data_IF_233844633051
#
_entry.id   IF_233844633051
#
_cell.length_a   1.000
_cell.length_b   1.000
_cell.length_c   1.000
_cell.angle_alpha   90.00
_cell.angle_beta   90.00
_cell.angle_gamma   90.00
#
_symmetry.space_group_name_H-M   'P 1'
#
loop_
_entity.id
_entity.type
_entity.pdbx_description
1 polymer ?
#
# COMPACT_ATOMS: atom_id res chain seq x y z
N UNK A 1 39.73 -16.95 -21.09
CA UNK A 1 38.75 -15.82 -20.45
C UNK A 1 37.54 -15.48 -21.34
N UNK A 2 37.24 -15.84 -22.81
CA UNK A 2 35.85 -15.59 -23.65
C UNK A 2 34.99 -17.04 -22.74
N UNK A 3 35.15 -17.73 -22.60
CA UNK A 3 34.64 -19.20 -22.27
C UNK A 3 33.91 -18.49 -20.86
N UNK A 4 34.22 -17.88 -19.70
CA UNK A 4 33.54 -17.07 -18.74
C UNK A 4 32.63 -16.25 -18.40
N UNK A 5 33.14 -15.52 -19.77
CA UNK A 5 31.98 -14.09 -20.07
C UNK A 5 30.74 -14.77 -20.29
N UNK A 6 30.77 -15.70 -21.25
CA UNK A 6 29.78 -16.50 -22.15
C UNK A 6 28.77 -17.31 -20.79
N UNK A 7 29.64 -17.94 -20.11
CA UNK A 7 29.12 -18.77 -18.78
C UNK A 7 28.18 -17.66 -18.02
N UNK A 8 28.88 -16.65 -17.73
CA UNK A 8 28.33 -15.28 -17.17
C UNK A 8 27.20 -15.40 -17.53
N UNK A 9 27.10 -14.88 -19.08
CA UNK A 9 25.95 -14.56 -19.61
C UNK A 9 24.88 -14.98 -19.91
N UNK A 10 25.02 -16.66 -19.88
CA UNK A 10 24.11 -17.63 -19.86
C UNK A 10 23.00 -17.29 -18.19
N UNK A 11 24.30 -17.65 -17.33
CA UNK A 11 23.52 -17.32 -15.67
C UNK A 11 22.32 -16.03 -15.58
N UNK A 12 23.07 -15.06 -16.08
CA UNK A 12 22.11 -13.63 -16.33
C UNK A 12 21.03 -13.51 -17.20
N UNK A 13 20.93 -14.71 -17.96
CA UNK A 13 20.09 -14.77 -19.06
C UNK A 13 18.90 -15.31 -18.29
N UNK A 14 19.34 -16.52 -17.29
CA UNK A 14 18.38 -17.77 -16.65
C UNK A 14 17.50 -16.57 -15.76
N UNK A 15 18.57 -15.75 -15.02
CA UNK A 15 18.47 -14.69 -13.71
C UNK A 15 17.31 -13.52 -14.41
N UNK A 16 17.48 -13.05 -15.74
CA UNK A 16 16.42 -12.22 -15.94
C UNK A 16 15.45 -12.88 -16.52
N UNK A 17 15.15 -14.34 -16.75
CA UNK A 17 13.74 -15.37 -16.85
C UNK A 17 13.38 -15.20 -15.60
N UNK A 18 14.00 -15.39 -14.79
CA UNK A 18 13.44 -15.88 -13.49
C UNK A 18 12.62 -14.70 -12.65
N UNK A 19 13.27 -13.32 -12.94
CA UNK A 19 13.24 -12.54 -12.30
C UNK A 19 12.05 -11.80 -12.92
N UNK A 20 11.81 -11.98 -14.57
CA UNK A 20 10.54 -11.80 -14.97
C UNK A 20 9.13 -12.62 -14.56
N UNK A 21 9.49 -13.20 -14.10
CA UNK A 21 8.33 -14.85 -13.79
C UNK A 21 7.90 -14.03 -12.66
N UNK A 22 9.42 -13.73 -11.51
CA UNK A 22 8.36 -13.77 -10.38
C UNK A 22 8.00 -12.21 -9.99
N UNK A 23 8.27 -10.94 -11.30
CA UNK A 23 7.58 -9.39 -11.35
C UNK A 23 5.94 -9.87 -11.63
N UNK A 24 5.77 -11.03 -12.75
CA UNK A 24 4.45 -11.00 -13.07
C UNK A 24 3.18 -11.78 -12.50
N UNK A 25 4.01 -12.94 -11.84
CA UNK A 25 3.60 -14.15 -10.55
C UNK A 25 3.36 -13.42 -9.23
N UNK A 26 4.31 -12.34 -8.61
CA UNK A 26 4.41 -11.89 -7.30
C UNK A 26 3.19 -11.60 -6.68
N UNK A 27 3.03 -12.33 -5.56
CA UNK A 27 1.74 -12.27 -4.62
C UNK A 27 1.68 -10.90 -4.27
N UNK A 28 2.78 -9.93 -3.54
CA UNK A 28 2.25 -9.16 -2.79
C UNK A 28 3.08 -7.75 -3.96
N UNK A 29 3.07 -6.13 -3.34
CA UNK A 29 3.54 -5.06 -4.15
C UNK A 29 4.80 -4.83 -3.79
N UNK A 30 4.97 -5.36 -3.02
CA UNK A 30 6.92 -5.39 -2.16
C UNK A 30 7.28 -6.03 -2.85
N UNK A 31 7.22 -7.61 -3.05
CA UNK A 31 7.81 -8.29 -3.77
C UNK A 31 7.71 -8.01 -5.49
N UNK A 32 7.01 -7.59 -5.88
CA UNK A 32 7.04 -6.82 -7.19
C UNK A 32 8.42 -5.73 -7.12
N UNK A 33 8.15 -4.93 -6.20
CA UNK A 33 9.02 -3.78 -6.01
C UNK A 33 10.36 -4.48 -6.10
N UNK A 34 10.83 -5.63 -5.02
CA UNK A 34 12.03 -6.16 -4.84
C UNK A 34 12.58 -6.78 -6.71
N UNK A 35 11.35 -7.19 -6.91
CA UNK A 35 11.55 -8.20 -8.52
C UNK A 35 12.33 -7.17 -9.30
N UNK A 36 11.54 -5.84 -9.34
CA UNK A 36 11.92 -4.94 -9.87
C UNK A 36 13.44 -4.63 -9.77
N UNK A 37 13.91 -4.23 -9.00
CA UNK A 37 14.93 -3.86 -8.69
C UNK A 37 16.33 -4.78 -8.75
N UNK A 38 15.65 -6.32 -8.31
CA UNK A 38 16.99 -6.97 -8.66
C UNK A 38 16.87 -7.54 -10.74
N UNK A 39 15.61 -7.14 -10.57
CA UNK A 39 15.92 -7.10 -12.69
C UNK A 39 16.43 -6.42 -13.01
N UNK A 40 16.58 -4.76 -12.60
CA UNK A 40 17.69 -3.77 -12.92
C UNK A 40 18.82 -4.11 -12.19
N UNK A 41 19.48 -4.86 -11.26
CA UNK A 41 20.65 -5.00 -11.41
C UNK A 41 21.06 -6.34 -11.93
N UNK A 42 20.40 -7.14 -12.73
CA UNK A 42 20.76 -8.13 -13.10
C UNK A 42 20.86 -7.41 -15.16
N UNK A 43 19.96 -6.50 -15.58
CA UNK A 43 20.61 -5.74 -16.43
C UNK A 43 21.98 -5.33 -16.52
N UNK A 44 21.93 -4.67 -15.22
CA UNK A 44 23.47 -4.30 -14.61
C UNK A 44 24.22 -5.21 -14.76
N UNK A 45 24.30 -6.08 -14.59
CA UNK A 45 25.11 -7.06 -15.29
C UNK A 45 25.55 -7.79 -16.39
N UNK A 46 24.01 -8.02 -17.31
CA UNK A 46 24.05 -8.58 -18.77
C UNK A 46 25.02 -6.94 -19.07
N UNK A 47 24.69 -5.72 -18.98
CA UNK A 47 25.35 -4.67 -19.55
C UNK A 47 27.30 -4.73 -19.84
N UNK A 48 27.51 -5.29 -18.33
CA UNK A 48 29.03 -5.53 -17.65
C UNK A 48 29.48 -6.30 -18.98
N UNK A 49 29.08 -7.57 -18.84
CA UNK A 49 29.23 -8.70 -19.39
C UNK A 49 29.28 -8.91 -20.94
N UNK A 50 28.23 -7.89 -21.24
CA UNK A 50 28.40 -7.29 -23.14
C UNK A 50 29.13 -6.49 -23.49
N UNK A 51 29.47 -5.41 -22.68
CA UNK A 51 31.32 -4.59 -22.80
C UNK A 51 32.11 -5.35 -22.92
N UNK A 52 32.64 -6.13 -22.15
CA UNK A 52 33.27 -6.97 -22.08
C UNK A 52 34.05 -8.27 -22.71
N UNK A 53 32.64 -8.75 -23.59
CA UNK A 53 32.45 -9.59 -24.83
C UNK A 53 32.83 -8.66 -25.93
N UNK A 54 32.28 -7.48 -26.41
CA UNK A 54 32.63 -6.71 -27.78
C UNK A 54 33.63 -5.53 -27.26
N UNK A 55 34.00 -5.30 -26.17
CA UNK A 55 34.91 -4.79 -26.38
C UNK A 55 34.94 -3.03 -26.38
N UNK A 56 33.42 -2.74 -25.83
CA UNK A 56 32.67 -1.80 -25.91
C UNK A 56 32.50 -0.93 -24.51
N UNK A 57 33.30 0.24 -24.97
CA UNK A 57 33.41 1.25 -23.93
C UNK A 57 32.06 2.04 -23.67
N UNK A 58 31.60 2.30 -24.52
CA UNK A 58 30.40 3.25 -24.32
C UNK A 58 29.37 2.46 -23.91
N UNK A 59 29.24 1.12 -23.77
CA UNK A 59 28.40 0.56 -22.19
C UNK A 59 28.92 0.86 -21.00
N UNK A 60 30.13 1.37 -20.39
CA UNK A 60 30.44 1.77 -19.25
C UNK A 60 29.54 3.00 -18.96
N UNK A 61 29.42 4.22 -19.83
CA UNK A 61 28.50 5.19 -19.23
C UNK A 61 26.83 5.18 -19.27
N UNK A 62 26.53 3.72 -19.98
CA UNK A 62 25.15 3.31 -19.61
C UNK A 62 25.20 2.55 -18.45
N UNK A 63 26.08 1.85 -17.94
CA UNK A 63 25.87 1.03 -16.77
C UNK A 63 25.64 1.77 -15.57
N UNK A 64 26.37 3.00 -15.61
CA UNK A 64 26.59 4.40 -14.74
C UNK A 64 24.78 4.85 -14.68
N UNK A 65 24.55 5.36 -15.82
CA UNK A 65 23.05 5.57 -15.97
C UNK A 65 21.82 4.60 -15.69
N UNK A 66 22.06 3.35 -15.69
CA UNK A 66 21.51 2.15 -15.86
C UNK A 66 21.28 2.22 -14.05
N UNK A 67 22.37 2.28 -13.64
CA UNK A 67 22.92 1.80 -12.05
C UNK A 67 21.72 3.30 -11.30
N UNK A 68 22.00 4.38 -11.61
CA UNK A 68 21.30 5.43 -11.12
C UNK A 68 19.89 5.31 -10.68
N UNK A 69 19.51 5.03 -12.03
CA UNK A 69 17.90 5.12 -12.76
C UNK A 69 17.16 3.78 -12.02
N UNK A 70 18.00 2.65 -11.67
CA UNK A 70 17.37 1.77 -10.89
C UNK A 70 17.58 1.96 -9.04
N UNK A 71 18.14 2.62 -8.87
CA UNK A 71 18.30 2.84 -7.57
C UNK A 71 17.20 3.89 -7.16
N UNK A 72 17.17 4.94 -7.75
CA UNK A 72 15.87 6.37 -7.61
C UNK A 72 14.98 5.37 -8.23
N UNK A 73 14.19 5.01 -8.87
CA UNK A 73 13.29 4.25 -9.08
C UNK A 73 12.69 2.90 -7.65
N UNK A 74 13.85 2.27 -7.56
CA UNK A 74 13.56 1.42 -6.19
C UNK A 74 13.29 2.45 -4.69
N UNK A 75 14.40 3.59 -4.41
CA UNK A 75 13.89 4.55 -3.59
C UNK A 75 12.47 5.63 -3.43
N UNK A 76 11.98 5.40 -4.63
CA UNK A 76 10.70 6.12 -5.24
C UNK A 76 9.72 5.66 -4.96
N UNK A 77 9.47 3.90 -5.38
CA UNK A 77 8.59 2.90 -4.23
C UNK A 77 8.93 2.92 -2.67
N UNK A 78 10.32 2.97 -2.50
CA UNK A 78 9.98 2.84 -0.65
C UNK A 78 9.32 4.01 -0.41
N UNK A 79 9.56 5.24 -0.70
CA UNK A 79 8.94 6.40 -0.33
C UNK A 79 7.44 6.61 -0.31
N UNK A 80 6.65 6.17 -1.71
CA UNK A 80 5.17 5.65 -1.73
C UNK A 80 4.42 5.06 -1.11
N UNK A 81 5.33 3.80 -0.68
CA UNK A 81 4.58 2.89 -0.23
C UNK A 81 4.37 3.32 0.97
N UNK A 82 5.38 4.08 1.93
CA UNK A 82 5.23 4.36 3.32
C UNK A 82 3.97 5.83 3.18
N UNK A 83 3.36 6.51 2.05
CA UNK A 83 2.30 7.05 2.88
C UNK A 83 0.69 6.20 2.01
N UNK A 84 0.79 5.40 1.47
CA UNK A 84 -0.57 4.63 1.05
C UNK A 84 -1.17 3.57 2.10
N UNK A 85 -0.03 3.48 3.16
CA UNK A 85 -0.39 3.21 4.38
C UNK A 85 -1.25 4.05 5.47
N UNK A 86 -1.06 5.74 5.67
CA UNK A 86 -1.65 6.39 6.34
C UNK A 86 -2.71 6.78 6.07
N UNK A 87 -2.89 7.27 4.34
CA UNK A 87 -4.12 7.03 4.06
C UNK A 87 -5.39 6.34 4.18
N UNK A 88 -5.06 5.01 4.53
CA UNK A 88 -6.04 3.65 4.59
C UNK A 88 -6.29 4.09 5.81
N UNK A 89 -5.50 4.00 7.12
CA UNK A 89 -5.41 4.28 8.13
C UNK A 89 -6.16 5.30 8.58
N UNK A 90 -6.22 6.72 8.49
CA UNK A 90 -7.24 7.81 8.63
C UNK A 90 -8.32 7.28 7.75
N UNK A 91 -8.68 6.56 7.00
CA UNK A 91 -9.81 6.38 6.63
C UNK A 91 -11.00 5.41 7.45
N UNK A 92 -10.34 4.45 7.71
CA UNK A 92 -10.88 3.30 8.23
C UNK A 92 -10.87 4.53 9.90
N UNK A 93 -10.57 5.19 10.67
CA UNK A 93 -10.56 5.72 11.91
C UNK A 93 -11.48 6.51 11.65
N UNK A 94 -12.07 6.80 10.82
CA UNK A 94 -12.93 8.13 10.36
C UNK A 94 -14.24 7.32 10.33
N UNK A 95 -14.37 6.12 9.57
CA UNK A 95 -15.35 5.35 9.51
C UNK A 95 -15.77 4.64 10.79
N UNK A 96 -15.03 3.81 11.51
CA UNK A 96 -14.92 3.61 13.16
C UNK A 96 -16.26 4.79 13.49
N UNK A 97 -15.50 6.12 13.72
CA UNK A 97 -16.15 6.99 14.50
C UNK A 97 -17.17 7.25 14.30
N UNK A 98 -17.51 7.26 12.66
CA UNK A 98 -19.03 7.17 12.02
C UNK A 98 -19.89 6.43 12.31
N UNK A 99 -19.58 5.33 12.27
CA UNK A 99 -20.48 3.85 12.64
C UNK A 99 -20.70 4.32 14.18
N UNK A 100 -20.11 4.34 15.11
CA UNK A 100 -20.00 4.72 16.32
C UNK A 100 -21.16 6.59 16.72
N UNK A 101 -20.76 6.96 16.07
CA UNK A 101 -21.64 8.23 15.96
C UNK A 101 -23.38 7.92 15.46
N UNK A 102 -23.37 7.43 14.62
CA UNK A 102 -24.62 6.43 13.84
C UNK A 102 -25.79 5.56 15.34
N UNK A 103 -24.30 4.81 15.96
CA UNK A 103 -25.08 3.84 16.86
C UNK A 103 -25.91 4.39 18.34
N UNK A 104 -24.67 6.07 18.64
CA UNK A 104 -25.11 6.60 19.38
C UNK A 104 -26.58 7.39 18.99
N UNK A 105 -26.40 7.99 17.95
CA UNK A 105 -28.01 8.42 17.64
C UNK A 105 -29.24 7.45 17.43
N UNK A 106 -28.65 6.55 17.10
CA UNK A 106 -29.58 5.68 16.93
C UNK A 106 -30.45 4.99 18.75
N UNK A 107 -29.53 4.93 19.28
CA UNK A 107 -29.71 4.80 20.72
C UNK A 107 -30.52 5.79 21.19
N UNK A 108 -30.04 7.09 21.02
CA UNK A 108 -30.62 8.15 21.51
C UNK A 108 -32.27 8.60 21.16
N UNK A 109 -32.12 7.90 19.68
CA UNK A 109 -33.67 8.26 19.57
C UNK A 109 -34.46 6.96 19.74
N UNK A 110 -34.31 6.55 19.93
CA UNK A 110 -35.06 4.89 20.89
C UNK A 110 -35.24 5.37 22.16
N UNK A 111 -34.19 5.61 22.92
CA UNK A 111 -34.31 6.36 24.44
C UNK A 111 -35.46 7.44 24.52
N UNK A 112 -35.95 8.58 23.02
CA UNK A 112 -36.47 9.68 22.88
C UNK A 112 -38.13 8.71 22.92
N UNK A 113 -38.06 7.66 21.61
CA UNK A 113 -39.11 6.85 21.49
C UNK A 113 -39.80 6.11 23.00
N UNK A 114 -39.15 5.40 23.56
CA UNK A 114 -39.58 4.99 24.75
C UNK A 114 -40.12 5.97 26.39
N UNK A 115 -39.21 7.04 25.94
CA UNK A 115 -39.75 8.49 26.92
C UNK A 115 -40.86 8.66 26.10
N UNK A 116 -41.63 8.70 25.01
CA UNK A 116 -42.53 9.30 23.89
C UNK A 116 -43.32 8.73 24.48
N UNK A 117 -43.26 6.69 24.41
CA UNK A 117 -44.63 5.98 25.01
C UNK A 117 -44.67 6.43 26.41
N UNK A 118 -44.00 6.19 27.11
CA UNK A 118 -43.99 6.40 28.77
C UNK A 118 -45.20 7.47 28.92
N UNK A 119 -44.85 8.84 28.17
CA UNK A 119 -45.72 10.13 28.29
C UNK A 119 -46.55 10.12 27.83
N UNK A 120 -46.96 9.34 26.41
CA UNK A 120 -48.49 9.54 26.11
C UNK A 120 -49.40 8.26 26.88
N UNK A 121 -48.56 6.91 27.61
CA UNK A 121 -49.04 7.06 28.70
C UNK A 121 -49.88 7.04 30.19
N UNK A 122 -49.40 8.71 30.30
CA UNK A 122 -49.63 9.17 31.47
C UNK A 122 -51.12 10.00 31.05
N UNK A 123 -51.90 9.68 32.16
CA UNK A 123 -53.33 10.00 32.18
C UNK A 123 -53.13 11.82 32.76
N UNK A 124 -54.11 12.94 31.95
CA UNK A 124 -53.39 13.99 32.32
C UNK A 124 -53.94 14.87 33.49
N UNK A 125 -53.84 13.81 34.84
CA UNK A 125 -53.31 14.35 36.18
C UNK A 125 -52.23 14.11 36.68
N UNK A 126 -51.27 12.92 36.26
CA UNK A 126 -49.85 12.66 35.95
C UNK A 126 -48.65 13.42 35.18
N UNK A 127 -49.32 14.53 33.89
CA UNK A 127 -48.55 14.91 33.51
C UNK A 127 -48.57 16.35 33.90
N UNK A 128 -49.76 16.96 34.83
CA UNK A 128 -49.59 18.43 35.92
C UNK A 128 -48.75 18.28 36.95
N UNK A 129 -48.52 16.94 37.53
CA UNK A 129 -47.25 16.68 38.34
C UNK A 129 -45.98 16.92 38.28
N UNK A 130 -45.54 16.31 36.59
CA UNK A 130 -44.29 16.17 36.23
C UNK A 130 -43.91 17.75 35.75
N UNK A 131 -44.98 18.23 35.41
CA UNK A 131 -44.65 19.59 34.58
C UNK A 131 -44.63 21.09 36.48
N UNK A 132 -45.05 20.47 37.10
CA UNK A 132 -44.85 21.16 38.58
C UNK A 132 -43.69 20.92 39.75
N UNK A 133 -43.00 20.27 38.97
CA UNK A 133 -42.24 18.98 39.78
C UNK A 133 -40.92 19.74 39.04
N UNK A 134 -41.02 20.49 37.64
CA UNK A 134 -39.90 20.75 36.98
C UNK A 134 -39.05 22.46 37.17
N UNK A 135 -40.36 23.01 37.52
CA UNK A 135 -40.21 24.20 37.82
C UNK A 135 -39.74 24.86 39.24
#
# INVERSE_FOLDING_TARGET
MHYLLVAAGCFLAVAVLLTLYRLEKGPSLADRAIATDLLTAVLVGVIAVSAALFSRDDLMYLLVIIALVGFISSATIGRVARHGGEENRRVITLAEERARRRKLQAEEMKAQLDKSEETSHMTPEQKAQVEEEAE
#
